data_IF_235658455395
#
_entry.id   IF_235658455395
#
_cell.length_a   1.000
_cell.length_b   1.000
_cell.length_c   1.000
_cell.angle_alpha   90.00
_cell.angle_beta   90.00
_cell.angle_gamma   90.00
#
_symmetry.space_group_name_H-M   'P 1'
#
loop_
_entity.id
_entity.type
_entity.pdbx_description
1 polymer ?
#
# COMPACT_ATOMS: atom_id res chain seq x y z
N UNK A 1 4.15 8.59 15.93
CA UNK A 1 5.10 7.68 15.63
C UNK A 1 4.84 6.26 15.44
N UNK A 2 4.41 5.52 15.68
CA UNK A 2 4.16 3.90 15.34
C UNK A 2 2.92 4.06 14.45
N UNK A 3 2.09 4.69 14.00
CA UNK A 3 1.50 5.50 12.67
C UNK A 3 1.86 5.30 11.68
N UNK A 4 2.45 6.46 11.76
CA UNK A 4 3.69 6.64 10.68
C UNK A 4 4.71 5.59 10.24
N UNK A 5 5.23 4.64 10.90
CA UNK A 5 6.19 3.75 10.92
C UNK A 5 5.25 2.77 10.12
N UNK A 6 3.89 2.41 10.23
CA UNK A 6 2.93 1.56 9.71
C UNK A 6 2.97 1.91 8.05
N UNK A 7 2.77 3.22 8.09
CA UNK A 7 2.39 3.68 6.47
C UNK A 7 3.63 3.43 6.07
N UNK A 8 4.82 3.83 6.59
CA UNK A 8 5.98 4.16 5.77
C UNK A 8 5.99 2.50 5.15
N UNK A 9 6.26 1.13 6.31
CA UNK A 9 6.22 0.05 6.25
C UNK A 9 5.10 -0.82 5.40
N UNK A 10 3.85 -0.20 4.45
CA UNK A 10 2.84 -0.52 4.43
C UNK A 10 2.93 -0.36 3.09
N UNK A 11 3.64 1.15 2.31
CA UNK A 11 3.56 1.53 1.33
C UNK A 11 5.12 1.28 0.60
N UNK A 12 6.07 0.89 1.58
CA UNK A 12 7.19 0.33 1.21
C UNK A 12 6.89 -0.85 0.55
N UNK A 13 6.20 -2.28 1.41
CA UNK A 13 5.25 -3.31 0.98
C UNK A 13 4.99 -3.65 -0.02
N UNK A 14 4.17 -2.71 -0.63
CA UNK A 14 3.14 -2.18 -1.64
C UNK A 14 3.94 -2.20 -2.91
N UNK A 15 5.01 -1.39 -2.80
CA UNK A 15 5.78 -0.42 -4.14
C UNK A 15 7.06 -2.10 -4.23
N UNK A 16 7.37 -2.72 -3.50
CA UNK A 16 8.59 -3.69 -3.22
C UNK A 16 7.88 -4.72 -3.82
N UNK A 17 6.18 -4.94 -3.32
CA UNK A 17 5.90 -6.32 -3.92
C UNK A 17 5.30 -5.81 -5.76
N UNK A 18 4.31 -5.08 -5.81
CA UNK A 18 3.31 -4.60 -6.46
C UNK A 18 4.45 -4.20 -8.14
N UNK A 19 5.38 -3.01 -7.42
CA UNK A 19 6.10 -2.60 -8.60
C UNK A 19 7.21 -4.11 -8.98
N UNK A 20 7.89 -4.70 -7.90
CA UNK A 20 9.17 -5.91 -7.95
C UNK A 20 8.34 -7.08 -8.62
N UNK A 21 6.77 -7.29 -8.45
CA UNK A 21 6.42 -7.64 -9.55
C UNK A 21 6.41 -8.20 -10.72
N UNK A 22 5.59 -6.44 -10.92
CA UNK A 22 5.57 -6.01 -12.54
C UNK A 22 6.88 -6.18 -13.37
N UNK A 23 8.11 -5.84 -12.61
CA UNK A 23 9.68 -5.58 -13.15
C UNK A 23 10.46 -7.33 -13.39
N UNK A 24 10.06 -7.73 -12.46
CA UNK A 24 10.84 -9.00 -12.08
C UNK A 24 10.38 -9.96 -13.19
N UNK A 25 9.19 -10.50 -12.56
CA UNK A 25 8.59 -11.27 -13.08
C UNK A 25 6.51 -11.58 -14.06
N UNK A 26 6.82 -10.55 -14.58
CA UNK A 26 5.47 -10.06 -15.44
C UNK A 26 5.95 -10.82 -16.93
N UNK A 27 6.47 -10.14 -17.39
CA UNK A 27 7.41 -10.98 -18.96
C UNK A 27 8.37 -11.92 -18.91
N UNK A 28 8.41 -12.50 -17.70
CA UNK A 28 9.80 -13.94 -17.64
C UNK A 28 9.18 -15.09 -18.76
N UNK A 29 10.20 -15.49 -19.27
CA UNK A 29 9.86 -16.45 -20.59
C UNK A 29 9.06 -17.51 -20.35
N UNK A 30 8.22 -17.86 -20.56
CA UNK A 30 7.13 -18.72 -20.43
C UNK A 30 6.75 -19.23 -18.98
N UNK A 31 7.06 -18.25 -18.21
CA UNK A 31 6.79 -18.55 -16.75
C UNK A 31 6.37 -17.06 -16.41
N UNK A 32 6.36 -16.27 -17.04
CA UNK A 32 6.15 -14.92 -16.51
C UNK A 32 4.35 -14.66 -15.93
N UNK A 33 4.29 -14.24 -14.36
CA UNK A 33 2.87 -13.74 -14.17
C UNK A 33 1.52 -13.11 -14.98
N UNK A 34 2.03 -12.37 -15.63
CA UNK A 34 1.49 -11.35 -16.73
C UNK A 34 0.67 -10.27 -16.02
N UNK A 35 0.41 -9.51 -16.59
CA UNK A 35 -1.18 -8.68 -15.92
C UNK A 35 -1.67 -8.77 -15.10
N UNK A 36 -2.27 -10.12 -15.05
CA UNK A 36 -2.82 -10.70 -13.89
C UNK A 36 -2.36 -10.70 -12.47
N UNK A 37 -1.07 -11.75 -12.53
CA UNK A 37 -0.86 -11.94 -11.34
C UNK A 37 0.35 -10.50 -10.70
N UNK A 38 0.93 -9.77 -11.62
CA UNK A 38 0.83 -8.59 -10.98
C UNK A 38 -0.34 -7.71 -10.47
N UNK A 39 -1.51 -7.80 -11.24
CA UNK A 39 -2.54 -7.51 -10.48
C UNK A 39 -3.13 -7.56 -8.88
N UNK A 40 -2.86 -9.31 -8.98
CA UNK A 40 -3.03 -10.42 -7.74
C UNK A 40 -1.83 -9.69 -6.76
N UNK A 41 -0.67 -9.49 -7.12
CA UNK A 41 0.45 -8.95 -6.60
C UNK A 41 0.08 -7.81 -5.54
N UNK A 42 -0.32 -6.70 -6.37
CA UNK A 42 -0.30 -5.16 -5.73
C UNK A 42 -2.16 -5.50 -4.45
N UNK A 43 -2.87 -6.77 -4.78
CA UNK A 43 -3.97 -6.55 -4.02
C UNK A 43 -3.81 -7.34 -2.71
N UNK A 44 -2.75 -8.32 -2.78
CA UNK A 44 -2.08 -9.20 -1.52
C UNK A 44 -1.60 -8.51 -0.79
N UNK A 45 -0.08 -7.10 -1.92
CA UNK A 45 0.26 -6.63 -0.45
C UNK A 45 -0.44 -5.50 0.30
N UNK A 46 -1.85 -5.04 -0.23
CA UNK A 46 -2.90 -4.66 0.57
C UNK A 46 -3.05 -4.89 1.72
N UNK A 47 -3.62 -6.39 1.17
CA UNK A 47 -4.66 -7.41 2.11
C UNK A 47 -3.40 -7.72 3.16
N UNK A 48 -2.37 -8.11 3.38
CA UNK A 48 -1.37 -8.22 4.11
C UNK A 48 -1.20 -7.35 5.18
N UNK A 49 -0.89 -6.15 4.31
CA UNK A 49 -0.20 -4.85 5.31
C UNK A 49 -1.92 -4.08 6.02
N UNK A 50 -2.86 -5.01 5.41
CA UNK A 50 -4.22 -4.44 5.98
C UNK A 50 -4.40 -5.27 7.41
N UNK A 51 -4.13 -6.28 7.36
CA UNK A 51 -4.24 -7.15 8.38
C UNK A 51 -2.76 -6.97 9.22
N UNK A 52 -1.67 -6.91 8.97
CA UNK A 52 -0.45 -6.61 9.34
C UNK A 52 -0.72 -5.10 10.48
N UNK A 53 -1.06 -4.23 9.78
CA UNK A 53 -0.68 -3.03 10.37
C UNK A 53 -1.98 -2.12 10.30
N UNK A 54 -2.87 -2.65 9.68
CA UNK A 54 -4.24 -1.38 9.35
C UNK A 54 -4.68 -1.52 11.17
N UNK A 55 -4.78 -2.31 11.99
CA UNK A 55 -4.85 -1.73 13.58
C UNK A 55 -4.32 -0.78 14.26
N UNK A 56 -2.58 -0.16 14.01
CA UNK A 56 -2.08 0.41 13.83
C UNK A 56 -2.74 1.82 13.66
N UNK A 57 -2.56 1.75 12.45
CA UNK A 57 -2.55 3.56 10.80
C UNK A 57 -3.76 3.79 10.62
N UNK A 58 -5.12 2.76 10.50
CA UNK A 58 -5.97 2.58 9.59
C UNK A 58 -5.54 2.08 7.90
N UNK A 59 -4.04 1.85 7.88
CA UNK A 59 -3.37 1.03 6.82
C UNK A 59 -3.88 1.60 5.29
N UNK A 60 -3.44 3.05 5.73
CA UNK A 60 -4.08 4.00 3.97
C UNK A 60 -3.06 3.55 3.42
N UNK A 61 -1.76 3.63 3.48
CA UNK A 61 -0.77 2.92 2.21
C UNK A 61 -0.47 3.80 0.86
N UNK A 62 -1.72 4.69 1.02
CA UNK A 62 -1.93 5.73 -0.40
C UNK A 62 -2.20 7.11 -0.48
N UNK A 63 -1.90 7.87 -0.93
CA UNK A 63 -2.06 9.75 -0.48
C UNK A 63 -3.60 9.81 -0.65
N UNK A 64 -4.19 9.42 -2.07
CA UNK A 64 -5.38 9.31 -2.12
C UNK A 64 -5.95 8.66 -1.23
N UNK A 65 -5.95 7.39 -0.74
CA UNK A 65 -6.94 6.67 0.00
C UNK A 65 -6.73 7.88 1.31
N UNK A 66 -5.78 8.11 1.99
CA UNK A 66 -5.98 9.48 3.04
C UNK A 66 -6.76 10.59 2.38
N UNK A 67 -7.05 11.23 1.83
CA UNK A 67 -7.18 12.28 1.42
C UNK A 67 -8.73 11.97 0.95
N UNK A 68 -9.39 10.66 0.74
CA UNK A 68 -10.52 10.42 0.30
C UNK A 68 -11.47 10.18 1.47
N UNK A 69 -10.46 9.65 2.79
CA UNK A 69 -10.89 9.13 4.27
C UNK A 69 -11.18 10.47 5.01
N UNK A 70 -9.96 11.27 4.74
CA UNK A 70 -10.13 12.60 5.67
C UNK A 70 -11.38 13.39 4.85
N UNK A 71 -11.43 13.73 3.64
CA UNK A 71 -12.90 14.19 2.90
C UNK A 71 -14.53 13.61 3.19
N UNK A 72 -14.51 12.12 3.77
CA UNK A 72 -15.45 11.67 4.01
C UNK A 72 -15.38 11.66 5.73
N UNK A 73 -14.39 12.64 6.25
CA UNK A 73 -14.45 13.10 8.02
C UNK A 73 -13.76 11.75 8.41
N UNK A 74 -13.41 10.79 8.07
CA UNK A 74 -12.63 9.79 9.06
C UNK A 74 -11.29 9.85 9.53
N UNK A 75 -11.10 10.65 9.42
CA UNK A 75 -8.84 11.21 9.45
C UNK A 75 -9.31 12.34 9.82
N UNK A 76 -8.66 12.47 10.61
CA UNK A 76 -8.45 14.20 11.24
C UNK A 76 -7.40 15.25 10.38
N UNK A 77 -7.55 16.08 10.29
CA UNK A 77 -7.07 16.66 9.12
C UNK A 77 -5.06 16.89 9.42
N UNK A 78 -4.70 16.93 10.97
CA UNK A 78 -3.64 16.70 11.47
C UNK A 78 -2.64 16.00 10.67
N UNK A 79 -3.70 14.65 10.43
CA UNK A 79 -2.67 12.99 10.08
C UNK A 79 -2.59 13.19 8.29
N UNK A 80 -3.11 14.35 7.67
CA UNK A 80 -3.17 14.23 6.44
C UNK A 80 -1.44 14.49 5.74
N UNK A 81 -0.54 15.29 6.02
CA UNK A 81 0.29 15.56 5.93
C UNK A 81 1.57 14.47 5.75
N UNK A 82 1.29 14.57 7.53
CA UNK A 82 1.94 12.93 7.86
C UNK A 82 2.01 11.39 6.91
N UNK A 83 0.36 11.69 6.84
CA UNK A 83 0.95 9.73 6.36
C UNK A 83 1.18 9.98 4.73
N UNK A 84 0.60 11.04 4.50
CA UNK A 84 1.50 11.51 2.67
C UNK A 84 3.50 11.13 2.55
N UNK A 85 4.07 11.56 3.61
CA UNK A 85 5.06 12.11 3.52
C UNK A 85 5.33 10.22 4.10
N UNK A 86 4.91 9.80 5.07
CA UNK A 86 5.42 8.29 5.67
C UNK A 86 5.19 7.41 4.62
#
# INVERSE_FOLDING_TARGET
MKKLIAECVGTFWLVLGGCGSAVLAAGYPQWGIGFTGVALAFGLTVVTMAYALGHISGGHFNPAVTLGLWAGGRVESRWVLPYVVA
#
